data_IF_011139826869
#
_entry.id   IF_011139826869
#
_cell.length_a   1.000
_cell.length_b   1.000
_cell.length_c   1.000
_cell.angle_alpha   90.00
_cell.angle_beta   90.00
_cell.angle_gamma   90.00
#
_symmetry.space_group_name_H-M   'P 1'
#
loop_
_entity.id
_entity.type
_entity.pdbx_description
1 polymer ?
#
# COMPACT_ATOMS: atom_id res chain seq x y z
N UNK A 1 -15.72 -16.49 7.67
CA UNK A 1 -16.51 -15.37 8.67
C UNK A 1 -15.63 -14.38 7.96
N UNK A 2 -14.87 -13.39 8.04
CA UNK A 2 -14.19 -12.24 7.08
C UNK A 2 -13.88 -12.12 6.03
N UNK A 3 -14.44 -11.31 5.14
CA UNK A 3 -14.32 -11.92 3.34
C UNK A 3 -12.91 -10.54 3.20
N UNK A 4 -12.91 -9.60 3.43
CA UNK A 4 -11.80 -8.10 2.79
C UNK A 4 -11.84 -7.16 3.84
N UNK A 5 -11.18 -6.30 4.04
CA UNK A 5 -10.95 -4.92 4.56
C UNK A 5 -11.91 -4.07 3.62
N UNK A 6 -12.29 -3.23 3.88
CA UNK A 6 -13.54 -2.21 3.58
C UNK A 6 -12.92 -0.79 3.88
N UNK A 7 -12.47 -0.36 4.29
CA UNK A 7 -11.25 0.33 5.19
C UNK A 7 -10.65 0.91 6.32
N UNK A 8 -9.97 1.62 6.30
CA UNK A 8 -8.86 1.92 7.00
C UNK A 8 -8.88 3.30 7.91
N UNK A 9 -8.47 3.62 8.83
CA UNK A 9 -8.59 4.87 9.41
C UNK A 9 -7.27 5.44 9.71
N UNK A 10 -6.56 6.60 9.22
CA UNK A 10 -5.29 7.23 9.56
C UNK A 10 -5.89 8.36 10.14
N UNK A 11 -5.12 8.79 11.49
CA UNK A 11 -5.32 9.66 12.13
C UNK A 11 -4.08 10.69 11.51
N UNK A 12 -4.49 12.06 11.35
CA UNK A 12 -3.95 13.29 10.52
C UNK A 12 -3.73 14.27 10.92
N UNK A 13 -2.77 15.30 11.38
CA UNK A 13 -2.49 16.44 11.90
C UNK A 13 -3.19 17.52 11.25
N UNK A 14 -3.42 17.47 9.89
CA UNK A 14 -4.21 18.34 8.71
C UNK A 14 -5.19 17.82 7.79
N UNK A 15 -6.03 17.99 7.65
CA UNK A 15 -7.11 17.09 6.39
C UNK A 15 -6.68 17.27 5.39
N UNK A 16 -6.33 18.45 4.62
CA UNK A 16 -6.42 19.16 3.23
C UNK A 16 -5.17 18.55 3.37
N UNK A 17 -4.23 18.77 3.87
CA UNK A 17 -2.81 18.69 3.48
C UNK A 17 -2.15 16.97 3.28
N UNK A 18 -2.88 15.89 4.05
CA UNK A 18 -3.27 14.60 4.01
C UNK A 18 -3.71 14.40 2.45
N UNK A 19 -4.95 14.68 2.60
CA UNK A 19 -5.99 14.79 0.59
C UNK A 19 -4.80 14.99 -0.30
N UNK A 20 -4.44 16.28 0.03
CA UNK A 20 -3.21 16.41 -1.18
C UNK A 20 -1.92 15.58 -1.40
N UNK A 21 -1.75 15.23 -0.04
CA UNK A 21 -0.64 14.13 -0.52
C UNK A 21 -1.03 12.84 -0.98
N UNK A 22 -2.51 12.58 -0.75
CA UNK A 22 -2.72 10.76 -1.28
C UNK A 22 -3.58 11.09 -2.63
N UNK A 23 -3.85 12.29 -2.90
CA UNK A 23 -4.37 12.66 -4.41
C UNK A 23 -2.80 12.35 -5.20
N UNK A 24 -1.78 13.49 -5.06
CA UNK A 24 -0.90 13.91 -5.75
C UNK A 24 0.22 12.48 -5.35
N UNK A 25 0.44 12.28 -4.63
CA UNK A 25 1.51 11.10 -4.48
C UNK A 25 1.12 9.54 -5.18
N UNK A 26 0.07 9.14 -4.24
CA UNK A 26 -0.19 8.12 -4.65
C UNK A 26 -1.69 7.77 -5.29
N UNK A 27 -1.91 8.44 -5.71
CA UNK A 27 -2.96 9.15 -7.46
C UNK A 27 -4.29 8.53 -6.88
N UNK A 28 -5.03 8.54 -5.64
CA UNK A 28 -5.93 8.24 -5.11
C UNK A 28 -7.01 9.45 -5.38
N UNK A 29 -7.94 9.30 -5.07
CA UNK A 29 -9.56 9.96 -5.30
C UNK A 29 -9.95 10.41 -4.30
N UNK A 30 -10.27 11.88 -3.68
CA UNK A 30 -10.48 12.04 -2.56
C UNK A 30 -11.97 12.02 -2.72
N UNK A 31 -12.89 11.56 -1.49
CA UNK A 31 -14.35 11.62 -1.32
C UNK A 31 -14.69 12.09 0.09
N UNK A 32 -15.89 13.28 0.14
CA UNK A 32 -16.59 13.74 1.07
C UNK A 32 -17.63 12.77 1.16
N UNK A 33 -17.73 12.47 2.57
CA UNK A 33 -18.80 11.82 3.39
C UNK A 33 -19.18 11.94 4.43
N UNK A 34 -20.79 11.56 4.86
CA UNK A 34 -21.27 11.84 6.30
C UNK A 34 -21.11 13.62 6.12
N UNK A 35 -20.95 13.48 7.48
CA UNK A 35 -20.94 15.03 7.43
C UNK A 35 -19.80 16.31 7.69
N UNK A 36 -19.53 16.14 6.03
CA UNK A 36 -18.03 16.70 5.80
C UNK A 36 -16.59 15.82 6.21
N UNK A 37 -16.68 14.48 6.22
CA UNK A 37 -15.89 13.83 6.75
C UNK A 37 -14.87 13.47 5.40
N UNK A 38 -14.06 13.24 5.27
CA UNK A 38 -12.68 13.27 3.95
C UNK A 38 -12.39 11.70 4.04
N UNK A 39 -12.04 11.22 3.10
CA UNK A 39 -11.14 9.50 2.64
C UNK A 39 -10.81 9.79 1.68
N UNK A 40 -9.68 9.14 1.19
CA UNK A 40 -9.09 8.86 0.40
C UNK A 40 -9.09 7.34 -0.71
N UNK A 41 -10.03 7.29 -1.68
CA UNK A 41 -10.42 5.80 -2.63
C UNK A 41 -9.46 5.40 -3.39
N UNK A 42 -9.00 4.04 -3.40
CA UNK A 42 -8.60 3.29 -3.95
C UNK A 42 -8.79 2.28 -4.50
N UNK A 43 -9.42 1.35 -6.03
CA UNK A 43 -9.99 0.39 -6.17
C UNK A 43 -11.72 0.42 -5.55
N UNK A 44 -11.72 -0.69 -4.72
CA UNK A 44 -12.88 -0.91 -3.66
C UNK A 44 -13.16 -0.74 -2.48
N UNK A 45 -12.13 -0.01 -2.05
CA UNK A 45 -11.54 0.23 -0.48
C UNK A 45 -11.10 2.35 -0.33
N UNK A 46 -11.10 2.18 0.53
CA UNK A 46 -11.16 3.38 1.19
C UNK A 46 -10.02 3.66 2.68
N UNK A 47 -9.20 4.98 2.77
CA UNK A 47 -8.81 5.41 3.66
C UNK A 47 -9.33 6.39 4.45
N UNK A 48 -10.12 6.65 5.65
CA UNK A 48 -10.70 7.97 6.42
C UNK A 48 -9.96 8.22 6.81
N UNK A 49 -9.58 9.71 6.41
CA UNK A 49 -9.01 10.49 7.54
C UNK A 49 -9.35 11.09 8.61
N UNK A 50 -9.11 10.75 9.75
CA UNK A 50 -9.43 11.59 11.27
C UNK A 50 -8.69 12.46 11.77
N UNK A 51 -8.86 13.27 12.09
CA UNK A 51 -8.58 14.67 12.59
C UNK A 51 -7.47 14.16 14.19
N UNK A 52 -6.34 14.58 13.96
CA UNK A 52 -6.13 14.45 15.70
C UNK A 52 -6.82 15.25 16.85
N UNK A 53 -6.75 14.50 17.40
CA UNK A 53 -7.84 14.62 19.07
C UNK A 53 -9.22 14.98 18.55
N UNK A 54 -9.71 14.53 17.90
CA UNK A 54 -10.90 13.99 17.29
C UNK A 54 -11.80 12.64 17.61
N UNK A 55 -10.48 11.99 17.92
CA UNK A 55 -11.18 10.15 17.97
C UNK A 55 -12.43 10.00 19.12
N UNK A 56 -13.19 8.78 18.75
CA UNK A 56 -14.10 8.86 19.51
C UNK A 56 -14.55 7.78 19.94
N UNK A 57 -13.54 6.38 19.40
CA UNK A 57 -13.29 5.16 20.05
C UNK A 57 -12.32 4.67 19.56
N UNK A 58 -11.32 4.99 18.93
CA UNK A 58 -9.78 4.76 19.17
C UNK A 58 -8.94 5.70 19.94
N UNK A 59 -7.45 5.27 20.00
CA UNK A 59 -6.53 5.64 20.53
C UNK A 59 -5.37 6.27 19.55
N UNK A 60 -5.84 6.44 18.36
CA UNK A 60 -4.81 6.61 17.50
C UNK A 60 -3.68 7.83 17.59
N UNK A 61 -2.74 7.43 16.53
CA UNK A 61 -2.12 9.22 17.28
C UNK A 61 -1.14 9.07 15.52
N UNK A 62 -0.97 10.31 14.93
CA UNK A 62 -0.26 10.39 13.98
C UNK A 62 0.76 9.69 14.06
N UNK A 63 1.15 9.13 12.86
CA UNK A 63 2.78 8.35 12.81
C UNK A 63 2.87 7.43 12.89
N UNK A 64 1.28 6.58 13.16
CA UNK A 64 1.25 5.44 14.10
C UNK A 64 0.79 4.05 13.03
N UNK A 65 0.38 5.05 11.07
CA UNK A 65 -0.30 4.46 10.31
C UNK A 65 1.21 3.75 9.90
N UNK A 66 0.54 2.39 9.43
CA UNK A 66 2.03 1.43 8.52
C UNK A 66 1.08 0.78 7.48
N UNK A 67 1.20 0.76 6.32
CA UNK A 67 0.04 0.44 5.59
C UNK A 67 1.29 0.13 3.73
N UNK A 68 0.83 -1.57 3.63
CA UNK A 68 1.51 -1.53 2.00
C UNK A 68 0.12 -1.60 1.34
N UNK A 69 0.57 -0.86 0.47
CA UNK A 69 -0.50 -0.62 -1.09
C UNK A 69 0.44 -1.59 -1.98
N UNK A 70 -0.42 -2.22 -3.12
CA UNK A 70 0.00 -3.05 -3.76
C UNK A 70 -0.81 -1.85 -5.44
N UNK A 71 0.07 -1.99 -5.95
CA UNK A 71 -0.31 -1.27 -7.31
C UNK A 71 0.33 -1.99 -8.79
N UNK A 72 -0.34 -1.91 -9.90
CA UNK A 72 -0.09 -2.12 -11.29
C UNK A 72 1.25 -1.45 -11.81
N UNK A 73 1.45 -0.62 -11.39
CA UNK A 73 2.58 0.20 -12.25
C UNK A 73 3.99 -0.46 -11.87
N UNK A 74 4.97 -0.79 -12.93
CA UNK A 74 6.50 -0.99 -12.60
C UNK A 74 7.05 -0.47 -11.67
N UNK A 75 8.04 -0.86 -10.98
CA UNK A 75 8.54 -0.44 -9.83
C UNK A 75 9.37 0.61 -10.19
N UNK A 76 10.01 0.74 -11.89
CA UNK A 76 10.62 2.12 -11.90
C UNK A 76 10.27 2.94 -12.21
N UNK A 77 8.99 3.13 -12.92
CA UNK A 77 7.58 4.00 -12.23
C UNK A 77 7.28 4.58 -11.54
N UNK A 78 6.84 3.62 -10.65
CA UNK A 78 6.83 4.04 -8.91
C UNK A 78 7.89 5.17 -8.48
N UNK A 79 9.53 4.52 -8.77
CA UNK A 79 10.51 5.02 -8.01
C UNK A 79 10.16 6.86 -9.14
N UNK A 80 10.12 6.42 -10.24
CA UNK A 80 10.20 7.85 -10.96
C UNK A 80 9.15 8.85 -10.60
N UNK A 81 8.53 7.88 -10.71
CA UNK A 81 7.11 9.32 -9.74
C UNK A 81 7.27 9.60 -8.77
N UNK A 82 7.55 9.05 -7.31
CA UNK A 82 7.97 9.32 -6.12
C UNK A 82 9.27 10.32 -6.50
N UNK A 83 9.89 10.30 -7.42
CA UNK A 83 11.02 11.59 -6.77
C UNK A 83 10.52 12.47 -8.01
N UNK A 84 9.97 12.61 -8.75
CA UNK A 84 9.11 13.82 -9.55
C UNK A 84 8.28 14.69 -8.50
N UNK A 85 7.85 13.53 -7.76
CA UNK A 85 6.71 14.29 -6.30
C UNK A 85 7.76 14.92 -5.25
N UNK A 86 9.06 14.68 -5.34
CA UNK A 86 9.87 14.92 -3.97
C UNK A 86 9.69 14.51 -2.90
N UNK A 87 9.44 13.16 -3.02
CA UNK A 87 8.63 12.33 -1.57
C UNK A 87 10.65 11.79 -1.86
N UNK A 88 11.15 11.23 -0.22
CA UNK A 88 12.10 10.96 0.16
C UNK A 88 11.81 9.57 0.14
N UNK A 89 12.40 8.05 -0.64
CA UNK A 89 12.15 7.02 -0.45
C UNK A 89 13.09 6.30 0.61
N UNK A 90 13.12 6.18 1.94
CA UNK A 90 13.75 5.60 3.07
C UNK A 90 13.75 4.19 2.90
N UNK A 91 13.68 3.38 2.16
CA UNK A 91 14.24 2.28 1.60
C UNK A 91 14.00 1.56 0.38
N UNK A 92 14.47 0.88 -0.46
CA UNK A 92 14.09 0.11 -1.71
C UNK A 92 14.13 1.04 -2.78
N UNK A 93 14.23 0.24 -4.46
CA UNK A 93 13.25 -0.98 -4.19
C UNK A 93 13.88 -2.36 -3.62
N UNK A 94 13.11 -2.83 -2.41
CA UNK A 94 14.11 -3.99 -1.68
C UNK A 94 12.43 -5.29 -2.03
N UNK A 95 13.33 -6.79 -1.88
CA UNK A 95 12.60 -7.90 -1.70
C UNK A 95 11.60 -7.76 -0.09
N UNK A 96 10.31 -8.09 -0.08
CA UNK A 96 9.57 -8.57 0.85
C UNK A 96 9.15 -9.81 0.36
N UNK A 97 8.26 -9.93 1.50
CA UNK A 97 7.03 -11.23 1.76
C UNK A 97 5.12 -10.36 1.78
N UNK A 98 4.88 -10.60 0.78
CA UNK A 98 3.14 -10.08 0.34
C UNK A 98 2.45 -11.28 0.91
N UNK A 99 1.17 -10.97 1.40
CA UNK A 99 0.24 -12.06 1.91
C UNK A 99 0.13 -12.98 0.66
N UNK A 100 0.00 -12.64 -0.71
CA UNK A 100 -0.16 -13.84 -1.44
C UNK A 100 1.44 -13.82 -2.19
N UNK A 101 2.54 -14.17 -1.74
CA UNK A 101 4.01 -14.32 -2.34
C UNK A 101 4.93 -13.16 -2.24
N UNK A 102 6.00 -12.98 -3.18
CA UNK A 102 6.69 -12.43 -2.85
C UNK A 102 6.60 -10.58 -3.89
N UNK A 103 6.75 -10.36 -2.76
CA UNK A 103 6.82 -8.53 -3.50
C UNK A 103 8.17 -7.83 -3.82
N UNK A 104 8.23 -6.99 -4.16
CA UNK A 104 8.98 -5.48 -4.00
C UNK A 104 8.19 -4.37 -3.98
N UNK A 105 9.23 -3.59 -3.45
CA UNK A 105 8.68 -2.91 -1.79
C UNK A 105 9.57 -1.31 -2.58
N UNK A 106 9.21 -0.27 -2.08
CA UNK A 106 9.64 0.75 -1.76
C UNK A 106 8.80 1.51 -0.56
N UNK A 107 9.48 1.92 0.29
CA UNK A 107 9.02 2.78 1.99
C UNK A 107 9.16 4.01 1.79
N UNK A 108 7.88 4.93 2.19
CA UNK A 108 7.87 6.52 2.39
C UNK A 108 6.91 6.67 3.34
N UNK A 109 7.40 7.70 3.68
CA UNK A 109 6.49 8.45 5.04
C UNK A 109 5.25 9.55 3.88
N UNK A 110 4.45 9.57 4.48
CA UNK A 110 3.47 10.70 4.70
C UNK A 110 3.30 12.15 5.16
N UNK A 111 2.83 12.91 5.31
CA UNK A 111 3.14 14.35 5.75
C UNK A 111 3.24 13.90 7.24
N UNK A 112 2.37 13.05 8.05
CA UNK A 112 2.04 12.70 9.25
C UNK A 112 2.98 11.70 9.95
N UNK A 113 4.03 11.03 9.09
CA UNK A 113 4.66 10.35 9.47
C UNK A 113 4.49 8.83 9.48
N UNK A 114 3.09 8.51 9.06
CA UNK A 114 2.96 7.48 8.75
C UNK A 114 3.54 6.86 7.51
N UNK A 115 4.10 5.52 8.06
CA UNK A 115 4.96 4.85 6.70
C UNK A 115 3.64 4.41 5.46
N UNK A 116 4.52 4.10 4.43
CA UNK A 116 3.71 3.78 3.48
C UNK A 116 4.78 2.70 2.61
N UNK A 117 4.24 1.84 2.29
CA UNK A 117 4.71 1.11 1.81
C UNK A 117 4.29 0.65 -0.09
N UNK A 118 4.73 0.93 -1.05
CA UNK A 118 3.86 0.42 -2.46
C UNK A 118 5.04 -0.42 -2.88
N UNK A 119 4.20 -1.62 -3.50
CA UNK A 119 4.52 -3.14 -3.45
C UNK A 119 3.91 -3.13 -4.71
N UNK A 120 4.62 -4.15 -5.69
CA UNK A 120 4.40 -5.17 -6.57
C UNK A 120 4.62 -6.42 -6.50
N UNK A 121 3.86 -7.26 -7.18
CA UNK A 121 3.79 -8.71 -6.97
C UNK A 121 5.12 -9.05 -7.97
N UNK A 122 5.84 -9.91 -7.76
CA UNK A 122 6.41 -10.06 -8.81
C UNK A 122 6.09 -10.72 -10.01
N UNK A 123 5.31 -12.13 -9.70
CA UNK A 123 4.30 -12.37 -10.89
C UNK A 123 3.80 -11.70 -11.44
N UNK A 124 3.24 -10.54 -11.23
CA UNK A 124 2.29 -9.89 -11.34
C UNK A 124 2.12 -8.91 -12.79
N UNK A 125 3.88 -8.54 -13.44
CA UNK A 125 4.12 -8.13 -13.97
C UNK A 125 4.52 -8.55 -15.58
N UNK A 126 3.95 -9.76 -15.30
CA UNK A 126 3.30 -10.31 -17.35
C UNK A 126 1.93 -10.45 -16.95
N UNK A 127 1.48 -10.34 -17.69
CA UNK A 127 -0.24 -10.50 -18.04
C UNK A 127 -0.50 -12.18 -18.45
N UNK A 128 0.26 -12.60 -18.41
CA UNK A 128 -0.52 -14.60 -18.54
C UNK A 128 0.09 -15.06 -17.00
N UNK A 129 -0.63 -15.83 -16.48
CA UNK A 129 -0.59 -16.38 -15.41
C UNK A 129 1.43 -17.87 -16.11
N UNK A 130 1.89 -17.40 -15.95
CA UNK A 130 2.99 -18.69 -16.14
C UNK A 130 2.78 -19.83 -15.47
N UNK A 131 1.86 -20.91 -15.75
CA UNK A 131 2.00 -22.28 -15.49
C UNK A 131 3.09 -22.88 -15.00
N UNK A 132 3.75 -22.97 -13.71
CA UNK A 132 4.84 -23.14 -13.50
C UNK A 132 5.64 -24.67 -14.71
N UNK A 133 6.65 -24.39 -15.02
CA UNK A 133 7.02 -25.55 -15.55
C UNK A 133 7.45 -26.67 -15.06
N UNK A 134 7.13 -28.22 -15.48
CA UNK A 134 7.25 -28.86 -15.41
C UNK A 134 8.45 -29.78 -14.51
N UNK A 135 9.43 -28.88 -14.86
CA UNK A 135 10.81 -28.57 -14.21
C UNK A 135 10.46 -28.60 -12.75
N UNK A 136 9.67 -27.30 -12.31
CA UNK A 136 9.78 -26.88 -11.30
C UNK A 136 8.87 -27.53 -10.31
N UNK A 137 7.72 -27.92 -10.96
CA UNK A 137 6.87 -29.03 -9.97
C UNK A 137 7.76 -30.00 -9.73
N UNK A 138 8.42 -30.75 -10.71
CA UNK A 138 9.95 -31.89 -10.50
C UNK A 138 10.49 -31.25 -9.55
N UNK A 139 11.05 -30.36 -9.20
CA UNK A 139 11.80 -29.66 -8.30
C UNK A 139 11.25 -29.87 -7.07
N UNK A 140 10.18 -29.14 -6.63
CA UNK A 140 9.39 -28.89 -5.26
C UNK A 140 8.82 -30.17 -4.98
N UNK A 141 8.51 -31.25 -5.98
CA UNK A 141 8.14 -32.63 -5.54
C UNK A 141 9.80 -33.64 -4.51
N UNK A 142 11.18 -33.02 -5.32
CA UNK A 142 12.27 -33.51 -4.71
C UNK A 142 12.28 -33.17 -3.76
N UNK A 143 11.89 -32.04 -3.65
CA UNK A 143 12.55 -31.31 -1.97
C UNK A 143 11.60 -31.67 -0.66
N UNK A 144 10.40 -32.25 -1.04
CA UNK A 144 9.38 -32.54 -0.02
C UNK A 144 9.82 -33.55 0.31
N UNK A 145 10.23 -34.76 -1.10
CA UNK A 145 10.99 -36.41 -0.89
C UNK A 145 12.12 -36.29 0.36
N UNK A 146 13.22 -35.38 0.17
CA UNK A 146 14.11 -35.24 0.81
C UNK A 146 14.08 -34.90 2.32
N UNK A 147 13.09 -34.35 2.90
CA UNK A 147 13.09 -34.38 4.40
C UNK A 147 12.40 -35.39 4.91
#
# INVERSE_FOLDING_TARGET
MISHFDHVVLTVANIDRAVSFYETVLRMESVTFGEGRKAVRFGQQKINLQLLGEELRNHAMEGAGDLCLITDWSMDDVVGHLKACKVTILEGPVSKSGAQGPIESVYFNDPDNNLIEVSVYLNSTQNEPVEPSLDSIEKEANEKEAE
#
